data_IF_327677226894
#
_entry.id   IF_327677226894
#
_cell.length_a   1.000
_cell.length_b   1.000
_cell.length_c   1.000
_cell.angle_alpha   90.00
_cell.angle_beta   90.00
_cell.angle_gamma   90.00
#
_symmetry.space_group_name_H-M   'P 1'
#
loop_
_entity.id
_entity.type
_entity.pdbx_description
1 polymer ?
#
# COMPACT_ATOMS: atom_id res chain seq x y z
N UNK A 1 5.34 20.15 -16.96
CA UNK A 1 5.91 20.27 -15.25
C UNK A 1 4.48 21.06 -14.81
N UNK A 2 3.97 22.06 -15.48
CA UNK A 2 2.38 22.48 -15.31
C UNK A 2 1.29 21.87 -15.22
N UNK A 3 0.61 20.90 -16.22
CA UNK A 3 0.10 20.19 -16.67
C UNK A 3 -0.63 18.96 -15.11
N UNK A 4 0.47 18.47 -14.64
CA UNK A 4 0.44 17.92 -13.30
C UNK A 4 0.59 18.15 -11.96
N UNK A 5 0.79 19.74 -11.94
CA UNK A 5 0.30 20.38 -10.63
C UNK A 5 -0.83 21.15 -10.68
N UNK A 6 -1.43 21.30 -12.28
CA UNK A 6 -2.77 22.21 -12.01
C UNK A 6 -3.65 20.73 -12.25
N UNK A 7 -3.40 19.46 -12.50
CA UNK A 7 -4.03 18.33 -11.73
C UNK A 7 -4.51 18.23 -10.60
N UNK A 8 -3.39 17.90 -10.13
CA UNK A 8 -3.01 18.02 -8.21
C UNK A 8 -4.08 19.28 -7.33
N UNK A 9 -4.10 20.64 -8.07
CA UNK A 9 -4.96 21.45 -7.67
C UNK A 9 -5.64 21.61 -8.13
N UNK A 10 -6.36 21.02 -8.91
CA UNK A 10 -7.63 21.14 -8.84
C UNK A 10 -8.63 19.89 -8.12
N UNK A 11 -8.41 18.45 -8.57
CA UNK A 11 -8.31 17.46 -7.91
C UNK A 11 -7.79 17.36 -6.42
N UNK A 12 -8.44 17.56 -5.58
CA UNK A 12 -7.48 18.02 -4.13
C UNK A 12 -7.64 16.66 -3.57
N UNK A 13 -9.05 16.09 -3.81
CA UNK A 13 -9.29 14.53 -3.15
C UNK A 13 -8.11 13.78 -3.62
N UNK A 14 -7.82 13.60 -4.89
CA UNK A 14 -7.03 12.94 -5.60
C UNK A 14 -5.12 12.99 -5.02
N UNK A 15 -5.02 14.44 -4.97
CA UNK A 15 -3.87 14.53 -4.20
C UNK A 15 -3.61 13.89 -3.18
N UNK A 16 -4.78 14.15 -1.88
CA UNK A 16 -4.58 13.67 -0.39
C UNK A 16 -4.91 12.09 -0.54
N UNK A 17 -5.08 11.88 -2.03
CA UNK A 17 -4.95 9.89 -2.28
C UNK A 17 -3.86 9.64 -2.68
N UNK A 18 -2.92 10.23 -3.56
CA UNK A 18 -1.67 10.52 -3.97
C UNK A 18 -0.77 10.41 -2.85
N UNK A 19 -1.02 10.87 -2.11
CA UNK A 19 -0.50 11.13 -0.69
C UNK A 19 -0.55 9.81 -0.10
N UNK A 20 -1.38 9.53 0.34
CA UNK A 20 -1.77 8.57 1.05
C UNK A 20 -0.91 7.12 0.61
N UNK A 21 -1.30 7.12 -0.74
CA UNK A 21 -0.38 5.88 -1.82
C UNK A 21 1.00 5.90 -1.83
N UNK A 22 1.39 7.31 -2.09
CA UNK A 22 2.84 7.20 -1.53
C UNK A 22 3.85 6.53 -0.41
N UNK A 23 2.84 6.81 0.48
CA UNK A 23 2.82 6.66 2.23
C UNK A 23 2.77 5.27 2.43
N UNK A 24 1.59 4.25 2.26
CA UNK A 24 1.43 3.19 2.18
C UNK A 24 2.02 2.31 1.19
N UNK A 25 3.24 2.90 0.28
CA UNK A 25 3.17 2.06 -0.66
C UNK A 25 4.81 2.36 -0.30
N UNK A 26 5.65 3.06 0.29
CA UNK A 26 7.09 2.89 1.03
C UNK A 26 6.66 1.77 2.14
N UNK A 27 5.90 1.73 2.69
CA UNK A 27 5.50 0.05 3.71
C UNK A 27 5.46 -1.40 2.26
N UNK A 28 4.15 -1.15 1.66
CA UNK A 28 4.51 -2.20 0.63
C UNK A 28 5.69 -2.47 0.12
N UNK A 29 6.10 -1.43 -0.48
CA UNK A 29 7.46 -2.15 -1.13
C UNK A 29 8.89 -2.33 -0.22
N UNK A 30 8.84 -2.25 0.72
CA UNK A 30 9.96 -1.94 2.15
C UNK A 30 9.47 -3.62 2.44
N UNK A 31 8.46 -4.22 2.13
CA UNK A 31 7.93 -5.76 3.04
C UNK A 31 8.22 -5.99 1.96
N UNK A 32 7.89 -6.52 0.63
CA UNK A 32 8.42 -7.02 -0.52
C UNK A 32 9.86 -7.34 -0.73
N UNK A 33 10.50 -6.22 -0.78
CA UNK A 33 11.68 -6.26 -1.19
C UNK A 33 12.48 -7.18 0.08
N UNK A 34 12.21 -6.75 0.94
CA UNK A 34 13.19 -6.94 2.25
C UNK A 34 12.45 -8.30 3.36
N UNK A 35 11.71 -9.14 3.03
CA UNK A 35 10.45 -10.22 3.59
C UNK A 35 11.61 -11.52 3.89
N UNK A 36 12.37 -11.82 3.06
CA UNK A 36 13.48 -12.81 2.67
C UNK A 36 14.72 -12.54 3.90
N UNK A 37 15.01 -11.11 3.94
CA UNK A 37 15.80 -10.42 4.75
C UNK A 37 15.72 -10.45 6.28
N UNK A 38 14.42 -10.02 6.44
CA UNK A 38 14.13 -10.06 7.31
C UNK A 38 13.56 -12.02 8.31
N UNK A 39 13.29 -12.64 7.47
CA UNK A 39 12.96 -14.20 7.37
C UNK A 39 14.19 -14.80 8.02
N UNK A 40 15.17 -14.68 6.87
CA UNK A 40 16.56 -15.31 7.55
C UNK A 40 17.36 -14.34 8.61
N UNK A 41 17.35 -13.57 8.65
CA UNK A 41 17.92 -12.59 10.10
C UNK A 41 17.59 -12.80 11.14
N UNK A 42 15.53 -12.85 11.21
CA UNK A 42 15.17 -12.24 12.93
C UNK A 42 14.63 -14.23 12.87
N UNK A 43 14.28 -15.00 11.86
CA UNK A 43 13.72 -16.42 12.04
C UNK A 43 14.86 -17.81 11.86
N UNK A 44 16.09 -16.95 10.92
CA UNK A 44 16.78 -17.97 10.83
C UNK A 44 16.16 -19.31 9.67
N UNK A 45 15.61 -18.51 8.83
CA UNK A 45 14.87 -18.97 7.75
C UNK A 45 15.69 -19.43 6.67
N UNK A 46 16.18 -20.86 6.35
CA UNK A 46 16.95 -21.12 5.05
C UNK A 46 15.84 -20.81 3.69
N UNK A 47 16.54 -21.26 2.73
CA UNK A 47 15.88 -21.11 1.00
C UNK A 47 15.25 -21.85 1.17
N UNK A 48 14.62 -22.75 1.34
CA UNK A 48 13.41 -23.92 1.15
C UNK A 48 12.22 -23.44 1.74
N UNK A 49 12.40 -22.39 2.89
CA UNK A 49 11.51 -21.83 4.01
C UNK A 49 10.65 -20.60 3.17
N UNK A 50 11.90 -19.22 2.65
CA UNK A 50 11.67 -18.54 1.97
C UNK A 50 11.32 -18.90 0.59
N UNK A 51 11.71 -19.71 0.24
CA UNK A 51 10.73 -20.08 -1.20
C UNK A 51 8.86 -20.26 -0.86
N UNK A 52 9.25 -21.54 0.21
CA UNK A 52 7.77 -21.49 0.41
C UNK A 52 6.81 -20.52 1.14
N UNK A 53 7.70 -19.86 1.85
CA UNK A 53 6.91 -18.60 2.35
C UNK A 53 6.39 -17.53 0.88
N UNK A 54 7.62 -17.17 0.18
CA UNK A 54 7.10 -16.69 -0.60
C UNK A 54 5.80 -17.35 -1.78
N UNK A 55 5.80 -17.98 -1.96
CA UNK A 55 4.79 -18.72 -2.29
C UNK A 55 3.14 -18.69 -1.90
N UNK A 56 3.23 -19.39 -0.64
CA UNK A 56 2.38 -18.63 0.00
C UNK A 56 1.36 -17.54 0.42
N UNK A 57 2.70 -16.92 0.57
CA UNK A 57 2.32 -15.26 0.41
C UNK A 57 2.14 -14.51 -1.18
N UNK A 58 2.29 -15.41 -2.09
CA UNK A 58 1.13 -14.94 -3.09
C UNK A 58 -0.26 -15.86 -3.40
N UNK A 59 -0.60 -16.84 -2.62
CA UNK A 59 -1.98 -17.41 -2.76
C UNK A 59 -2.37 -16.73 -2.12
N UNK A 60 -2.00 -16.13 -0.66
CA UNK A 60 -2.95 -15.45 0.19
C UNK A 60 -3.00 -13.58 -0.79
N UNK A 61 -2.09 -13.29 -1.50
CA UNK A 61 -2.28 -12.69 -2.16
C UNK A 61 -3.09 -12.60 -3.03
N UNK A 62 -3.59 -13.94 -4.03
CA UNK A 62 -4.76 -13.62 -5.00
C UNK A 62 -5.96 -13.79 -4.04
N UNK A 63 -5.74 -14.49 -2.93
CA UNK A 63 -7.06 -14.48 -1.68
C UNK A 63 -7.63 -13.54 -1.68
N UNK A 64 -6.78 -12.32 -1.06
CA UNK A 64 -6.96 -11.27 -0.64
C UNK A 64 -7.12 -10.41 -1.50
N UNK A 65 -6.76 -10.34 -2.61
CA UNK A 65 -7.48 -9.34 -3.91
C UNK A 65 -8.71 -9.66 -4.11
N UNK A 66 -8.85 -11.02 -4.57
CA UNK A 66 -10.89 -11.56 -4.59
C UNK A 66 -11.72 -10.74 -3.68
N UNK A 67 -11.03 -11.33 -2.55
CA UNK A 67 -12.15 -11.24 -1.33
C UNK A 67 -12.19 -9.87 -1.16
N UNK A 68 -11.26 -8.67 -1.21
CA UNK A 68 -11.56 -7.03 -1.00
C UNK A 68 -12.05 -7.02 -1.88
N UNK A 69 -12.06 -7.18 -3.32
CA UNK A 69 -12.50 -6.90 -4.90
C UNK A 69 -14.64 -6.82 -3.97
N UNK A 70 -14.90 -7.98 -3.38
CA UNK A 70 -15.97 -8.05 -3.55
C UNK A 70 -16.69 -7.19 -1.82
N UNK A 71 -15.95 -7.15 -0.77
CA UNK A 71 -15.76 -6.20 0.09
C UNK A 71 -16.29 -4.93 0.02
N UNK A 72 -15.20 -4.17 -1.13
CA UNK A 72 -15.48 -3.14 -1.88
C UNK A 72 -16.65 -2.75 -2.38
N UNK A 73 -17.06 -3.41 -2.79
CA UNK A 73 -18.29 -3.43 -3.68
C UNK A 73 -19.31 -3.06 -2.54
N UNK A 74 -19.50 -3.48 -1.45
CA UNK A 74 -20.75 -3.40 -0.37
C UNK A 74 -20.29 -2.35 0.44
N UNK A 75 -18.75 -2.03 1.08
CA UNK A 75 -18.33 -1.11 1.98
C UNK A 75 -17.50 0.06 1.44
N UNK A 76 -17.34 0.10 0.08
CA UNK A 76 -17.13 0.96 -0.48
C UNK A 76 -15.31 1.65 -0.39
N UNK A 77 -14.69 2.15 -1.62
CA UNK A 77 -13.44 2.07 -1.83
C UNK A 77 -12.37 2.45 -0.71
N UNK A 78 -12.89 3.94 0.05
CA UNK A 78 -12.15 4.10 1.36
C UNK A 78 -12.07 3.52 2.57
N UNK A 79 -13.46 3.10 2.75
CA UNK A 79 -13.29 2.10 3.76
C UNK A 79 -12.23 0.92 3.75
N UNK A 80 -12.49 0.26 2.52
CA UNK A 80 -11.56 -0.72 1.63
C UNK A 80 -10.52 -0.87 2.06
N UNK A 81 -9.89 0.55 1.65
CA UNK A 81 -8.53 0.68 1.70
C UNK A 81 -8.20 1.27 2.87
N UNK A 82 -9.04 1.62 4.18
CA UNK A 82 -8.55 1.72 5.21
C UNK A 82 -8.51 0.52 6.11
N UNK A 83 -9.34 -0.76 5.61
CA UNK A 83 -9.25 -1.96 6.21
C UNK A 83 -7.65 -2.39 5.92
N UNK A 84 -7.10 -2.09 4.72
CA UNK A 84 -6.15 -2.96 4.47
C UNK A 84 -5.07 -2.76 4.56
N UNK A 85 -5.06 -0.88 4.95
CA UNK A 85 -3.86 -0.77 5.54
C UNK A 85 -3.65 -0.77 7.14
N UNK A 86 -5.22 -1.34 8.01
CA UNK A 86 -5.08 -1.77 9.20
C UNK A 86 -4.48 -3.21 9.35
N UNK A 87 -4.79 -3.76 8.49
CA UNK A 87 -4.38 -5.51 8.03
C UNK A 87 -2.77 -5.09 8.11
N UNK A 88 -2.48 -4.50 7.35
CA UNK A 88 -0.81 -3.97 7.34
C UNK A 88 -0.05 -3.50 8.71
N UNK A 89 -0.36 -2.88 9.34
CA UNK A 89 -0.10 -3.04 10.92
C UNK A 89 -0.35 -4.04 11.39
N UNK A 90 -1.43 -4.37 11.40
CA UNK A 90 -1.84 -5.97 12.31
C UNK A 90 -0.28 -7.13 11.84
N UNK A 91 0.21 -7.06 10.43
CA UNK A 91 0.97 -7.30 10.25
C UNK A 91 2.01 -7.43 10.35
N UNK A 92 2.55 -5.79 10.26
CA UNK A 92 3.95 -5.63 11.45
C UNK A 92 4.14 -5.73 12.94
N UNK A 93 2.89 -5.62 13.24
CA UNK A 93 2.89 -5.85 14.98
C UNK A 93 2.77 -7.18 15.31
N UNK A 94 2.32 -8.30 14.42
CA UNK A 94 2.73 -9.70 14.60
C UNK A 94 3.92 -10.19 13.74
N UNK A 95 4.95 -9.58 12.99
CA UNK A 95 6.09 -9.78 12.54
C UNK A 95 6.88 -9.32 13.87
N UNK A 96 7.06 -8.09 14.01
CA UNK A 96 7.78 -7.67 15.02
C UNK A 96 7.51 -7.88 16.40
N UNK A 97 6.55 -8.93 16.31
CA UNK A 97 6.80 -9.48 17.88
C UNK A 97 7.08 -10.99 17.62
N UNK A 98 7.22 -11.69 16.70
CA UNK A 98 7.42 -13.03 16.53
C UNK A 98 8.72 -13.33 17.55
N UNK A 99 8.58 -14.28 17.99
CA UNK A 99 9.36 -15.39 18.76
C UNK A 99 9.04 -16.92 17.96
N UNK A 100 8.70 -17.14 17.38
CA UNK A 100 8.40 -18.60 17.03
C UNK A 100 7.85 -18.47 15.24
N UNK A 101 8.41 -19.35 14.60
CA UNK A 101 8.15 -19.58 13.26
C UNK A 101 6.57 -19.46 13.30
N UNK A 102 6.14 -20.50 13.45
CA UNK A 102 4.70 -19.93 13.71
C UNK A 102 3.74 -18.91 13.60
N UNK A 103 4.28 -17.99 14.53
CA UNK A 103 3.70 -16.14 14.44
C UNK A 103 4.33 -15.59 13.10
N UNK A 104 5.50 -15.55 12.85
CA UNK A 104 5.81 -15.58 12.03
C UNK A 104 5.01 -16.05 10.45
N UNK A 105 4.84 -17.16 10.76
CA UNK A 105 3.95 -17.63 9.67
C UNK A 105 2.74 -17.05 9.04
N UNK A 106 1.96 -17.06 10.37
CA UNK A 106 0.88 -15.85 10.34
C UNK A 106 1.25 -14.51 9.77
N UNK A 107 2.02 -13.89 10.13
CA UNK A 107 2.31 -12.57 9.77
C UNK A 107 2.78 -13.03 8.26
N UNK A 108 3.37 -13.43 7.61
CA UNK A 108 3.79 -13.90 6.46
C UNK A 108 2.30 -13.97 5.50
N UNK A 109 1.39 -15.22 6.14
CA UNK A 109 -0.02 -14.69 5.14
C UNK A 109 -0.75 -13.56 5.42
N UNK A 110 -0.70 -12.76 6.47
CA UNK A 110 -1.28 -11.29 6.38
C UNK A 110 -0.62 -10.13 5.33
N UNK A 111 0.73 -10.64 5.38
CA UNK A 111 1.57 -9.78 4.35
C UNK A 111 0.85 -9.64 3.09
N UNK A 112 0.32 -11.06 2.30
CA UNK A 112 -0.20 -11.98 1.56
C UNK A 112 -1.50 -11.03 1.11
N UNK A 113 -2.28 -11.32 2.29
CA UNK A 113 -3.74 -10.69 2.30
C UNK A 113 -3.67 -9.32 1.85
N UNK A 114 -3.09 -8.68 2.65
CA UNK A 114 -3.03 -7.36 2.34
C UNK A 114 -2.23 -6.47 1.36
N UNK A 115 -1.51 -7.33 0.49
CA UNK A 115 -0.84 -7.09 -0.85
C UNK A 115 -1.86 -6.80 -1.34
N UNK A 116 -2.72 -7.81 -1.76
CA UNK A 116 -3.61 -8.04 -2.76
C UNK A 116 -4.89 -7.36 -2.36
N UNK A 117 -5.44 -7.18 -1.31
CA UNK A 117 -6.27 -6.13 -1.13
C UNK A 117 -5.88 -4.78 -1.02
N UNK A 118 -4.77 -4.46 -0.67
CA UNK A 118 -4.62 -2.71 -0.83
C UNK A 118 -4.20 -2.62 -2.52
N UNK A 119 -3.54 -3.50 -3.40
CA UNK A 119 -3.38 -3.37 -4.69
C UNK A 119 -4.49 -3.20 -5.30
N UNK A 120 -5.42 -4.09 -5.21
CA UNK A 120 -7.14 -4.03 -6.13
C UNK A 120 -7.80 -2.86 -5.31
N UNK A 121 -7.80 -2.42 -3.82
CA UNK A 121 -8.31 -1.19 -3.40
C UNK A 121 -8.02 0.13 -3.96
N UNK A 122 -6.52 0.22 -3.94
CA UNK A 122 -5.66 0.95 -4.67
C UNK A 122 -5.76 1.67 -5.54
N UNK A 123 -6.01 0.70 -6.85
CA UNK A 123 -6.29 0.89 -7.68
C UNK A 123 -7.44 1.53 -8.49
N UNK A 124 -8.20 0.93 -8.10
CA UNK A 124 -10.03 0.81 -8.07
C UNK A 124 -10.44 2.67 -7.62
N UNK A 125 -9.47 3.14 -6.48
CA UNK A 125 -9.97 4.04 -5.84
C UNK A 125 -9.37 5.32 -6.77
N UNK A 126 -8.44 5.27 -7.54
CA UNK A 126 -7.89 6.20 -8.40
C UNK A 126 -8.53 6.07 -9.42
N UNK A 127 -9.14 5.67 -10.17
CA UNK A 127 -10.13 5.38 -11.11
C UNK A 127 -11.58 5.95 -11.14
N UNK A 128 -11.92 5.80 -9.58
CA UNK A 128 -12.94 6.71 -9.04
C UNK A 128 -13.10 8.27 -9.41
N UNK A 129 -11.65 8.82 -9.39
CA UNK A 129 -11.13 10.23 -8.77
C UNK A 129 -10.80 10.58 -10.91
N UNK A 130 -11.22 9.69 -11.71
CA UNK A 130 -10.20 10.21 -12.81
C UNK A 130 -11.28 10.26 -13.90
N UNK A 131 -11.05 11.32 -14.69
CA UNK A 131 -11.83 11.31 -16.10
C UNK A 131 -11.72 10.62 -17.18
N UNK A 132 -12.93 9.86 -17.81
CA UNK A 132 -12.58 9.19 -18.85
C UNK A 132 -11.85 9.49 -19.62
N UNK A 133 -11.31 10.65 -19.96
CA UNK A 133 -10.34 11.32 -20.93
C UNK A 133 -9.61 11.52 -20.59
N UNK A 134 -9.01 11.71 -19.39
CA UNK A 134 -7.55 11.82 -18.50
C UNK A 134 -7.23 10.38 -17.68
N UNK A 135 -8.01 9.29 -18.08
CA UNK A 135 -7.19 7.98 -17.28
C UNK A 135 -5.98 8.14 -17.17
N UNK A 136 -5.13 7.95 -18.04
CA UNK A 136 -3.67 7.75 -18.43
C UNK A 136 -2.91 9.03 -17.63
N UNK A 137 -3.48 9.81 -17.48
CA UNK A 137 -2.90 10.74 -16.72
C UNK A 137 -2.75 11.03 -15.19
N UNK A 138 -4.22 10.33 -14.70
CA UNK A 138 -4.07 10.00 -13.28
C UNK A 138 -3.23 8.98 -12.61
N UNK A 139 -3.36 7.88 -13.62
CA UNK A 139 -2.50 6.80 -13.64
C UNK A 139 -0.90 7.48 -13.51
N UNK A 140 -0.70 7.89 -14.70
CA UNK A 140 0.77 8.19 -14.54
C UNK A 140 1.15 8.62 -13.11
N UNK A 141 0.75 10.01 -12.78
CA UNK A 141 0.54 10.86 -11.89
C UNK A 141 0.44 9.68 -10.23
N UNK A 142 0.18 8.45 -10.27
CA UNK A 142 0.08 7.61 -9.33
C UNK A 142 1.70 6.68 -9.46
N UNK A 143 1.34 6.10 -10.53
CA UNK A 143 2.33 5.30 -10.98
C UNK A 143 4.18 6.55 -10.41
N UNK A 144 3.82 7.33 -10.70
CA UNK A 144 5.32 8.76 -9.90
C UNK A 144 5.23 7.87 -8.98
N UNK A 145 4.30 8.29 -7.85
CA UNK A 145 4.16 8.21 -6.30
C UNK A 145 4.87 6.94 -5.73
N UNK A 146 4.48 5.60 -6.61
CA UNK A 146 4.56 4.24 -6.99
C UNK A 146 6.29 3.86 -7.06
N UNK A 147 6.66 4.60 -7.97
CA UNK A 147 8.34 4.55 -8.26
C UNK A 147 9.14 5.52 -7.36
N UNK A 148 8.60 6.47 -6.96
CA UNK A 148 9.39 6.87 -5.51
C UNK A 148 9.43 6.32 -4.63
N UNK A 149 8.06 5.82 -3.84
CA UNK A 149 7.76 4.78 -2.81
C UNK A 149 8.77 3.67 -2.78
N UNK A 150 8.76 2.97 -3.86
CA UNK A 150 10.10 1.56 -4.17
C UNK A 150 11.27 2.49 -3.75
N UNK A 151 11.55 3.50 -3.84
CA UNK A 151 13.04 3.73 -3.60
C UNK A 151 13.27 4.10 -1.94
N UNK A 152 12.10 5.06 -1.47
CA UNK A 152 12.36 5.45 -0.21
C UNK A 152 11.76 4.23 0.56
N UNK A 153 11.18 3.54 0.57
CA UNK A 153 10.42 2.58 1.53
C UNK A 153 12.07 1.83 1.88
N UNK A 154 12.63 1.00 0.95
CA UNK A 154 13.81 0.28 1.73
C UNK A 154 15.02 0.66 2.05
N UNK A 155 15.28 2.20 1.32
CA UNK A 155 16.15 2.81 2.00
C UNK A 155 15.89 3.36 3.56
N UNK A 156 14.98 3.60 3.49
CA UNK A 156 13.88 3.94 5.09
C UNK A 156 15.10 2.70 5.78
N UNK A 157 14.07 2.07 5.97
CA UNK A 157 14.49 0.32 6.30
C UNK A 157 15.80 -0.06 5.96
N UNK A 158 16.79 0.16 5.66
CA UNK A 158 18.20 0.03 5.39
C UNK A 158 19.11 1.19 6.21
N UNK A 159 18.80 2.42 6.73
CA UNK A 159 18.93 3.58 7.15
C UNK A 159 18.88 3.53 8.90
N UNK A 160 17.41 2.69 8.85
CA UNK A 160 17.24 2.23 10.52
C UNK A 160 18.36 1.38 10.89
N UNK A 161 18.11 0.17 9.85
CA UNK A 161 19.22 -1.06 10.40
C UNK A 161 20.71 -0.79 10.42
N UNK A 162 21.05 0.47 9.45
CA UNK A 162 21.99 0.73 9.54
C UNK A 162 22.60 1.38 11.03
N UNK A 163 21.73 2.16 11.41
CA UNK A 163 21.50 3.45 12.47
C UNK A 163 21.43 2.29 13.82
N UNK A 164 20.92 1.70 13.54
CA UNK A 164 20.59 0.62 15.18
C UNK A 164 21.20 -0.65 14.80
N UNK A 165 22.75 -0.96 14.86
CA UNK A 165 23.36 -2.08 14.80
C UNK A 165 22.40 -3.69 14.30
N UNK A 166 21.86 -3.53 13.01
CA UNK A 166 20.90 -4.48 12.60
C UNK A 166 19.95 -4.91 13.16
N UNK A 167 19.07 -3.72 14.01
CA UNK A 167 18.25 -4.27 14.55
C UNK A 167 16.31 -4.38 13.56
N UNK A 168 16.65 -5.71 12.98
CA UNK A 168 15.72 -6.06 11.90
C UNK A 168 14.05 -5.38 12.66
N UNK A 169 13.95 -5.96 13.83
CA UNK A 169 12.57 -5.73 14.53
C UNK A 169 12.32 -4.22 14.86
N UNK A 170 13.10 -3.54 14.68
CA UNK A 170 13.01 -1.94 14.59
C UNK A 170 12.94 -1.22 13.53
N UNK A 171 13.66 -1.84 12.52
CA UNK A 171 13.59 -1.26 11.34
C UNK A 171 11.71 -1.48 11.09
N UNK A 172 11.32 -2.71 10.61
CA UNK A 172 10.24 -3.24 9.90
C UNK A 172 8.88 -2.06 11.47
N UNK A 173 9.10 -2.25 12.57
CA UNK A 173 8.21 -0.86 13.29
C UNK A 173 7.93 0.07 12.45
N UNK A 174 9.40 0.51 12.32
CA UNK A 174 9.55 1.96 11.41
C UNK A 174 8.57 1.88 10.26
N UNK A 175 8.62 0.65 9.52
CA UNK A 175 8.25 0.29 8.03
C UNK A 175 6.74 0.94 8.29
N UNK A 176 5.88 0.35 9.49
CA UNK A 176 4.35 0.35 10.10
C UNK A 176 4.07 1.86 10.18
N UNK A 177 4.59 3.13 10.63
CA UNK A 177 5.17 4.43 10.88
C UNK A 177 4.50 4.46 9.01
N UNK A 178 4.83 3.81 8.27
CA UNK A 178 4.36 4.48 6.84
C UNK A 178 3.23 4.18 7.01
N UNK A 179 2.43 3.22 6.97
CA UNK A 179 1.18 2.29 6.82
C UNK A 179 -0.09 3.71 7.98
N UNK A 180 0.40 3.83 8.85
CA UNK A 180 -0.12 4.87 10.13
C UNK A 180 -0.24 6.28 9.29
N UNK A 181 0.79 6.81 8.14
CA UNK A 181 0.57 7.87 7.72
C UNK A 181 -0.18 7.84 6.89
N UNK A 182 0.11 6.58 5.88
CA UNK A 182 -1.14 6.41 5.05
C UNK A 182 -2.75 6.67 5.14
N UNK A 183 -3.10 6.17 6.32
CA UNK A 183 -4.39 6.04 6.88
C UNK A 183 -4.56 7.51 7.13
N UNK A 184 -3.83 8.55 7.81
CA UNK A 184 -3.81 9.67 8.55
C UNK A 184 -3.97 10.51 6.93
N UNK A 185 -3.09 10.51 6.08
CA UNK A 185 -3.08 10.94 4.64
C UNK A 185 -4.85 10.35 3.88
N UNK A 186 -5.74 9.56 4.45
CA UNK A 186 -6.58 9.00 4.15
C UNK A 186 -8.40 9.30 4.60
N UNK A 187 -7.70 10.36 5.46
CA UNK A 187 -8.67 10.85 7.14
C UNK A 187 -9.54 12.41 5.81
N UNK A 188 -8.89 13.16 5.05
CA UNK A 188 -9.36 14.26 4.41
C UNK A 188 -10.14 13.94 3.24
N UNK A 189 -10.01 12.60 2.29
CA UNK A 189 -10.00 12.50 1.23
C UNK A 189 -11.52 11.93 1.30
N UNK A 190 -12.50 12.28 0.55
CA UNK A 190 -14.12 13.09 0.15
C UNK A 190 -14.50 11.94 -1.01
N UNK A 191 -14.61 10.59 -1.03
CA UNK A 191 -14.86 9.86 -2.48
C UNK A 191 -16.15 10.81 -3.24
N UNK A 192 -17.02 11.03 -2.85
CA UNK A 192 -18.23 11.22 -3.23
C UNK A 192 -17.95 12.68 -4.07
N UNK A 193 -17.24 13.47 -3.48
CA UNK A 193 -16.34 14.61 -4.05
C UNK A 193 -15.63 14.52 -5.45
N UNK A 194 -14.80 13.96 -4.84
CA UNK A 194 -14.07 13.52 -5.99
C UNK A 194 -14.69 12.95 -7.34
N UNK A 195 -15.45 11.56 -6.71
CA UNK A 195 -16.24 11.34 -8.12
C UNK A 195 -16.72 12.22 -8.85
N UNK A 196 -17.42 13.50 -8.56
CA UNK A 196 -18.65 13.89 -8.47
C UNK A 196 -17.76 15.50 -9.87
N UNK A 197 -16.58 15.63 -9.41
CA UNK A 197 -15.92 16.13 -9.88
C UNK A 197 -15.40 15.55 -11.17
N UNK A 198 -14.79 14.48 -10.97
CA UNK A 198 -14.83 13.58 -11.96
C UNK A 198 -15.77 13.67 -13.40
N UNK A 199 -16.92 13.64 -12.81
CA UNK A 199 -18.26 13.20 -13.58
C UNK A 199 -18.70 14.51 -14.34
N UNK A 200 -18.32 15.67 -13.97
CA UNK A 200 -19.02 17.09 -14.33
C UNK A 200 -17.65 17.23 -15.22
N UNK A 201 -16.40 16.80 -15.07
CA UNK A 201 -15.70 16.81 -16.12
C UNK A 201 -15.84 16.32 -17.30
N UNK A 202 -15.97 14.98 -17.15
CA UNK A 202 -16.75 14.43 -18.49
C UNK A 202 -17.35 14.81 -18.76
N UNK A 203 -18.64 15.34 -18.48
CA UNK A 203 -19.70 16.28 -19.16
C UNK A 203 -18.88 17.43 -19.89
N UNK A 204 -18.42 18.01 -19.33
CA UNK A 204 -17.80 19.60 -20.11
C UNK A 204 -16.65 18.79 -21.51
N UNK A 205 -15.98 17.47 -21.18
CA UNK A 205 -14.99 17.33 -22.22
C UNK A 205 -16.28 16.44 -23.23
N UNK A 206 -17.18 16.18 -23.24
CA UNK A 206 -18.22 15.82 -23.91
C UNK A 206 -19.61 16.52 -24.91
N UNK A 207 -19.19 17.49 -24.97
CA UNK A 207 -20.15 19.21 -25.49
C UNK A 207 -18.95 19.15 -26.80
#
# INVERSE_FOLDING_TARGET
KGKTAETLMKFVDFRYRVVCGFFYQCGVATVITLAAVYASAVMGFGLTETLVMVLLVNITAAVGAFGFGYIQDRIGHKLALALTLLLWIAMVATAASAQTSAVFWVAANLAGLAMGSSQSAGRALVAVFAPEKKLARFYGIWNMALWLSAVIGPITYGAVTWMTGNNQRLAIVVTGLFFVAGIIALIPVKVARGAALAQAENQLDGQ
#
